data_IF_508521191433
#
_entry.id   IF_508521191433
#
_cell.length_a   1.000
_cell.length_b   1.000
_cell.length_c   1.000
_cell.angle_alpha   90.00
_cell.angle_beta   90.00
_cell.angle_gamma   90.00
#
_symmetry.space_group_name_H-M   'P 1'
#
loop_
_entity.id
_entity.type
_entity.pdbx_description
1 polymer ?
#
# COMPACT_ATOMS: atom_id res chain seq x y z
N UNK A 1 -18.96 -31.49 -0.19
CA UNK A 1 -18.30 -30.30 -0.29
C UNK A 1 -17.62 -30.42 1.19
N UNK A 2 -16.29 -31.04 0.80
CA UNK A 2 -15.39 -31.04 2.29
C UNK A 2 -15.10 -29.64 2.88
N UNK A 3 -14.72 -28.99 4.41
CA UNK A 3 -14.55 -28.43 5.49
C UNK A 3 -13.07 -27.46 4.86
N UNK A 4 -12.56 -28.64 3.90
CA UNK A 4 -11.05 -28.45 3.37
C UNK A 4 -11.33 -26.86 2.48
N UNK A 5 -12.42 -27.10 1.38
CA UNK A 5 -12.78 -26.15 0.47
C UNK A 5 -12.79 -24.43 1.10
N UNK A 6 -13.79 -24.14 1.76
CA UNK A 6 -14.60 -22.88 2.49
C UNK A 6 -12.79 -22.04 3.19
N UNK A 7 -11.67 -23.24 3.85
CA UNK A 7 -10.88 -23.25 4.85
C UNK A 7 -9.69 -22.67 3.75
N UNK A 8 -9.36 -23.18 2.62
CA UNK A 8 -8.02 -23.15 1.74
C UNK A 8 -9.00 -21.55 0.96
N UNK A 9 -9.82 -21.31 0.61
CA UNK A 9 -10.60 -20.55 -0.40
C UNK A 9 -10.41 -18.87 1.21
N UNK A 10 -10.34 -19.24 1.91
CA UNK A 10 -10.37 -18.28 2.82
C UNK A 10 -8.64 -17.11 3.21
N UNK A 11 -7.64 -18.26 2.64
CA UNK A 11 -6.15 -18.25 2.72
C UNK A 11 -5.80 -17.28 1.08
N UNK A 12 -7.07 -18.08 0.05
CA UNK A 12 -6.41 -17.36 -0.97
C UNK A 12 -7.29 -15.87 -1.14
N UNK A 13 -8.11 -15.74 -0.80
CA UNK A 13 -8.95 -14.34 -0.93
C UNK A 13 -7.78 -13.16 -0.34
N UNK A 14 -7.52 -13.15 0.69
CA UNK A 14 -6.69 -12.38 0.86
C UNK A 14 -5.53 -12.14 0.26
N UNK A 15 -5.02 -13.05 -0.75
CA UNK A 15 -4.08 -13.08 -1.47
C UNK A 15 -4.04 -12.12 -2.28
N UNK A 16 -5.20 -12.06 -3.16
CA UNK A 16 -5.58 -11.65 -4.51
C UNK A 16 -5.87 -10.39 -3.63
N UNK A 17 -7.05 -10.43 -2.59
CA UNK A 17 -7.30 -8.95 -2.43
C UNK A 17 -5.91 -7.42 -2.01
N UNK A 18 -5.24 -8.51 -1.50
CA UNK A 18 -4.53 -7.60 -1.24
C UNK A 18 -3.44 -6.48 -2.51
N UNK A 19 -3.59 -7.38 -4.00
CA UNK A 19 -3.29 -6.71 -5.07
C UNK A 19 -4.31 -5.57 -5.47
N UNK A 20 -5.88 -5.79 -5.66
CA UNK A 20 -6.43 -4.83 -6.05
C UNK A 20 -7.16 -3.61 -4.92
N UNK A 21 -6.31 -4.47 -3.73
CA UNK A 21 -6.63 -3.13 -2.80
C UNK A 21 -5.96 -1.60 -3.51
N UNK A 22 -4.65 -2.46 -3.59
CA UNK A 22 -3.30 -1.52 -3.60
C UNK A 22 -3.37 -0.84 -5.17
N UNK A 23 -4.15 -1.62 -5.68
CA UNK A 23 -4.29 -0.83 -7.13
C UNK A 23 -5.58 0.04 -7.40
N UNK A 24 -6.89 -0.11 -6.30
CA UNK A 24 -8.06 0.79 -5.91
C UNK A 24 -7.28 2.00 -4.95
N UNK A 25 -6.51 1.74 -4.07
CA UNK A 25 -6.06 3.24 -3.09
C UNK A 25 -5.53 3.79 -4.48
N UNK A 26 -4.68 3.17 -5.33
CA UNK A 26 -3.25 4.39 -6.05
C UNK A 26 -4.48 4.60 -7.16
N UNK A 27 -5.38 4.42 -7.60
CA UNK A 27 -6.54 4.50 -8.51
C UNK A 27 -6.89 6.04 -8.08
N UNK A 28 -7.53 5.88 -6.37
CA UNK A 28 -8.05 6.74 -5.26
C UNK A 28 -7.37 7.81 -5.47
N UNK A 29 -5.89 7.76 -5.53
CA UNK A 29 -4.86 8.60 -5.35
C UNK A 29 -4.34 9.66 -6.65
N UNK A 30 -4.68 8.59 -7.55
CA UNK A 30 -4.64 9.22 -9.14
C UNK A 30 -5.81 10.65 -9.33
N UNK A 31 -7.10 10.02 -9.21
CA UNK A 31 -8.44 10.72 -9.31
C UNK A 31 -8.01 11.92 -8.26
N UNK A 32 -7.75 12.00 -6.93
CA UNK A 32 -7.38 13.10 -5.98
C UNK A 32 -6.49 13.71 -6.55
N UNK A 33 -5.49 13.47 -7.11
CA UNK A 33 -3.94 14.28 -8.23
C UNK A 33 -4.69 15.07 -9.21
N UNK A 34 -5.88 14.30 -10.05
CA UNK A 34 -6.19 15.02 -11.35
C UNK A 34 -7.04 16.53 -10.56
N UNK A 35 -8.17 15.65 -9.98
CA UNK A 35 -9.05 16.62 -9.47
C UNK A 35 -8.90 16.96 -8.43
N UNK A 36 -7.66 17.84 -7.77
CA UNK A 36 -7.50 18.11 -6.63
C UNK A 36 -8.36 19.48 -6.19
N UNK A 37 -8.25 20.52 -7.29
CA UNK A 37 -8.87 21.73 -6.69
C UNK A 37 -10.64 21.20 -6.38
N UNK A 38 -11.38 20.37 -6.50
CA UNK A 38 -12.83 19.79 -6.51
C UNK A 38 -13.01 18.61 -6.06
N UNK A 39 -12.03 17.90 -5.81
CA UNK A 39 -12.55 16.79 -4.80
C UNK A 39 -12.89 16.71 -3.31
N UNK A 40 -11.96 17.62 -2.69
CA UNK A 40 -13.22 17.51 -1.32
C UNK A 40 -14.10 18.38 -1.41
N UNK A 41 -14.56 19.48 -2.26
CA UNK A 41 -15.35 20.86 -2.36
C UNK A 41 -16.53 19.56 -2.91
N UNK A 42 -16.87 18.60 -3.28
CA UNK A 42 -17.95 17.74 -3.46
C UNK A 42 -17.65 16.74 -2.67
N UNK A 43 -17.86 16.64 -1.98
CA UNK A 43 -17.55 15.34 -0.63
C UNK A 43 -17.55 13.68 -1.48
N UNK A 44 -16.62 13.88 -1.83
CA UNK A 44 -16.70 12.86 -3.10
C UNK A 44 -16.76 11.09 -2.46
N UNK A 45 -16.89 10.67 -1.66
CA UNK A 45 -16.95 9.33 -0.88
C UNK A 45 -17.75 8.50 -1.89
N UNK A 46 -18.61 8.74 -2.78
CA UNK A 46 -19.22 7.80 -3.85
C UNK A 46 -17.86 7.28 -4.69
N UNK A 47 -17.08 7.66 -5.49
CA UNK A 47 -15.97 6.86 -6.11
C UNK A 47 -15.31 5.98 -5.04
N UNK A 48 -15.29 6.09 -3.61
CA UNK A 48 -14.40 5.44 -2.44
C UNK A 48 -15.15 3.98 -2.66
N UNK A 49 -16.34 4.12 -2.58
CA UNK A 49 -17.58 3.13 -2.27
C UNK A 49 -17.27 2.45 -3.82
N UNK A 50 -17.42 3.11 -4.70
CA UNK A 50 -17.60 2.35 -5.71
C UNK A 50 -16.29 1.16 -5.52
N UNK A 51 -15.27 1.84 -5.74
CA UNK A 51 -13.58 0.96 -5.41
C UNK A 51 -13.75 0.18 -4.95
N UNK A 52 -14.59 0.41 -3.28
CA UNK A 52 -14.38 -0.95 -2.54
C UNK A 52 -15.86 -1.88 -3.11
N UNK A 53 -16.49 -1.56 -3.79
CA UNK A 53 -17.46 -2.30 -4.19
C UNK A 53 -16.71 -3.51 -5.22
N UNK A 54 -15.98 -2.17 -6.53
CA UNK A 54 -15.26 -3.59 -7.43
C UNK A 54 -14.15 -4.15 -6.55
N UNK A 55 -13.52 -3.48 -5.91
CA UNK A 55 -12.24 -4.24 -5.13
C UNK A 55 -12.99 -6.02 -4.78
N UNK A 56 -13.75 -5.37 -4.00
CA UNK A 56 -14.81 -6.69 -3.59
C UNK A 56 -15.04 -7.72 -4.48
N UNK A 57 -15.48 -7.71 -5.17
CA UNK A 57 -16.22 -8.29 -6.63
C UNK A 57 -14.71 -8.81 -7.16
N UNK A 58 -13.87 -8.32 -7.68
CA UNK A 58 -12.65 -8.51 -8.31
C UNK A 58 -11.82 -9.27 -7.19
N UNK A 59 -11.62 -9.33 -6.13
CA UNK A 59 -10.90 -10.04 -5.33
C UNK A 59 -11.77 -11.45 -5.02
N UNK A 60 -13.02 -11.98 -5.20
CA UNK A 60 -13.67 -13.03 -4.97
C UNK A 60 -13.88 -13.95 -6.29
N UNK A 61 -13.77 -12.71 -7.68
CA UNK A 61 -13.90 -13.84 -8.46
C UNK A 61 -12.88 -14.43 -9.27
N UNK A 62 -11.62 -14.22 -8.85
CA UNK A 62 -10.80 -15.59 -9.34
C UNK A 62 -10.83 -16.93 -8.46
N UNK A 63 -11.30 -16.26 -6.94
CA UNK A 63 -11.41 -17.57 -5.93
C UNK A 63 -12.95 -18.35 -6.32
N UNK A 64 -13.83 -17.69 -6.72
CA UNK A 64 -15.27 -17.84 -7.10
C UNK A 64 -14.72 -18.82 -8.59
N UNK A 65 -13.81 -18.75 -9.62
CA UNK A 65 -13.80 -19.55 -10.86
C UNK A 65 -12.76 -21.03 -10.45
N UNK A 66 -11.50 -20.58 -9.31
CA UNK A 66 -10.71 -21.36 -8.95
C UNK A 66 -11.37 -22.85 -8.30
N UNK A 67 -12.58 -22.23 -7.50
CA UNK A 67 -13.38 -23.17 -6.53
C UNK A 67 -14.36 -24.27 -7.50
N UNK A 68 -14.94 -23.30 -8.54
CA UNK A 68 -15.73 -24.34 -9.38
C UNK A 68 -15.32 -25.32 -9.86
N UNK A 69 -14.13 -24.65 -10.19
CA UNK A 69 -13.23 -25.56 -11.63
C UNK A 69 -12.59 -26.64 -10.67
N UNK A 70 -12.28 -26.65 -9.32
CA UNK A 70 -11.70 -27.33 -8.77
C UNK A 70 -12.39 -29.00 -8.59
N UNK A 71 -11.45 -30.13 -8.85
CA UNK A 71 -11.81 -31.46 -8.51
C UNK A 71 -10.92 -31.65 -6.71
N UNK A 72 -11.86 -32.02 -6.01
CA UNK A 72 -11.99 -31.48 -4.52
C UNK A 72 -11.25 -33.27 -4.28
N UNK A 73 -10.61 -34.13 -5.14
CA UNK A 73 -10.51 -35.45 -4.83
C UNK A 73 -8.46 -35.23 -4.86
N UNK A 74 -8.35 -34.37 -5.29
CA UNK A 74 -6.62 -33.95 -5.36
C UNK A 74 -6.13 -33.75 -4.15
N UNK A 75 -4.92 -34.25 -3.52
CA UNK A 75 -3.78 -33.42 -2.81
C UNK A 75 -3.64 -32.17 -3.45
N UNK A 76 -3.62 -31.07 -3.10
CA UNK A 76 -3.56 -29.28 -3.29
C UNK A 76 -2.49 -29.01 -2.36
N UNK A 77 -1.16 -27.91 -2.62
CA UNK A 77 -1.02 -27.04 -1.41
C UNK A 77 -2.00 -26.12 -1.29
N UNK A 78 -1.49 -25.60 -0.02
CA UNK A 78 -2.15 -24.59 0.91
C UNK A 78 -2.91 -23.55 0.10
N UNK A 79 -1.16 -23.06 -1.01
CA UNK A 79 -1.23 -21.59 -1.02
C UNK A 79 -2.22 -21.42 -2.79
N UNK A 80 -2.08 -22.89 -2.99
CA UNK A 80 -2.41 -22.58 -4.77
C UNK A 80 -3.62 -23.40 -5.05
N UNK A 81 -4.08 -23.90 -4.26
CA UNK A 81 -5.37 -25.10 -4.61
C UNK A 81 -5.36 -25.60 -6.33
N UNK A 82 -4.74 -25.73 -6.82
CA UNK A 82 -4.25 -26.02 -7.91
C UNK A 82 -4.05 -27.59 -8.49
N UNK A 83 -5.19 -28.07 -9.15
CA UNK A 83 -5.17 -29.44 -9.49
C UNK A 83 -4.92 -29.63 -11.28
N UNK A 84 -4.79 -30.43 -12.04
CA UNK A 84 -4.10 -30.49 -13.12
C UNK A 84 -4.97 -29.77 -14.04
N UNK A 85 -6.39 -29.57 -13.62
CA UNK A 85 -7.72 -29.31 -14.84
C UNK A 85 -7.67 -27.83 -14.48
N UNK A 86 -7.26 -26.88 -13.52
CA UNK A 86 -7.21 -26.04 -13.08
C UNK A 86 -6.01 -25.11 -13.47
N UNK A 87 -4.67 -25.99 -14.17
CA UNK A 87 -3.61 -24.86 -13.80
C UNK A 87 -3.68 -24.07 -14.86
N UNK A 88 -4.05 -24.02 -15.68
CA UNK A 88 -4.27 -22.80 -17.20
C UNK A 88 -5.30 -21.71 -16.77
N UNK A 89 -5.57 -22.01 -15.72
CA UNK A 89 -7.00 -20.91 -15.24
C UNK A 89 -6.06 -20.30 -14.31
N UNK A 90 -4.93 -20.88 -13.13
CA UNK A 90 -5.00 -20.43 -11.95
C UNK A 90 -3.46 -19.77 -12.60
N UNK A 91 -2.52 -20.02 -13.64
CA UNK A 91 -1.30 -19.74 -13.95
C UNK A 91 -2.26 -18.00 -15.39
N UNK A 92 -2.85 -18.24 -15.54
CA UNK A 92 -3.15 -16.95 -16.34
C UNK A 92 -4.08 -15.87 -15.33
N UNK A 93 -4.17 -16.03 -13.79
CA UNK A 93 -4.77 -15.60 -13.47
C UNK A 93 -3.18 -14.84 -12.58
N UNK A 94 -2.37 -15.59 -11.97
CA UNK A 94 -1.18 -15.41 -11.69
C UNK A 94 -0.58 -14.23 -12.79
N UNK A 95 -0.07 -14.50 -13.76
CA UNK A 95 0.29 -14.07 -14.74
C UNK A 95 -0.34 -12.11 -15.01
N UNK A 96 -1.38 -12.36 -14.51
CA UNK A 96 -2.68 -10.77 -14.64
C UNK A 96 -2.43 -10.19 -13.40
N UNK A 97 -2.48 -11.30 -12.40
CA UNK A 97 -2.07 -10.38 -10.90
C UNK A 97 -0.21 -9.61 -10.88
N UNK A 98 0.48 -10.28 -11.49
CA UNK A 98 1.80 -9.92 -11.40
C UNK A 98 1.86 -8.54 -12.68
N UNK A 99 0.76 -8.86 -13.65
CA UNK A 99 1.10 -7.24 -14.52
C UNK A 99 0.42 -6.65 -13.73
N UNK A 100 -0.92 -6.46 -13.26
CA UNK A 100 -1.55 -5.26 -12.41
C UNK A 100 -0.60 -4.92 -11.29
N UNK A 101 0.20 -5.70 -10.54
CA UNK A 101 1.58 -5.36 -9.54
C UNK A 101 1.71 -4.32 -10.44
N UNK A 102 2.61 -4.77 -11.31
CA UNK A 102 3.65 -3.99 -12.25
C UNK A 102 3.14 -2.70 -12.78
N UNK A 103 1.64 -2.94 -13.21
CA UNK A 103 1.46 -1.53 -13.45
C UNK A 103 0.79 -0.68 -12.33
N UNK A 104 0.42 -0.77 -10.98
CA UNK A 104 0.47 -0.26 -10.42
C UNK A 104 1.33 0.49 -9.88
N UNK A 105 2.88 -0.51 -9.82
CA UNK A 105 3.68 0.44 -8.98
C UNK A 105 4.01 1.44 -10.69
N UNK A 106 4.34 1.16 -11.78
CA UNK A 106 4.48 2.20 -12.41
C UNK A 106 3.65 3.15 -12.12
N UNK A 107 2.18 3.01 -11.65
CA UNK A 107 1.81 4.11 -11.83
C UNK A 107 1.34 5.33 -10.47
N UNK A 108 1.82 4.49 -9.33
CA UNK A 108 2.57 4.94 -8.00
C UNK A 108 3.98 6.15 -8.48
N UNK A 109 4.75 5.40 -8.90
CA UNK A 109 5.83 5.74 -9.25
C UNK A 109 6.32 7.36 -10.29
N UNK A 110 4.89 7.40 -11.54
CA UNK A 110 4.66 8.06 -12.15
C UNK A 110 3.89 9.36 -11.25
N UNK A 111 2.67 8.86 -10.47
CA UNK A 111 2.06 9.84 -9.76
C UNK A 111 2.99 11.02 -8.88
N UNK A 112 4.11 10.10 -8.26
CA UNK A 112 4.98 10.55 -7.33
C UNK A 112 5.68 11.60 -7.74
N UNK A 113 6.26 11.34 -9.26
CA UNK A 113 6.94 12.32 -9.80
C UNK A 113 6.15 13.36 -10.81
N UNK A 114 5.14 13.18 -10.82
CA UNK A 114 4.22 14.07 -11.47
C UNK A 114 3.86 15.22 -10.07
N UNK A 115 3.16 14.80 -9.30
CA UNK A 115 3.28 15.35 -7.62
C UNK A 115 3.93 15.98 -7.48
N UNK A 116 5.33 15.90 -7.70
CA UNK A 116 6.50 16.26 -7.24
C UNK A 116 6.76 17.58 -8.31
N UNK A 117 6.48 17.61 -9.55
CA UNK A 117 7.01 18.53 -10.92
C UNK A 117 5.55 19.74 -10.12
N UNK A 118 4.51 19.09 -10.20
CA UNK A 118 3.13 19.98 -10.15
C UNK A 118 3.32 20.76 -8.88
N UNK A 119 3.98 20.55 -7.54
CA UNK A 119 3.89 21.12 -6.43
C UNK A 119 5.07 22.01 -6.99
N UNK A 120 5.81 22.12 -7.50
CA UNK A 120 7.12 22.91 -7.83
C UNK A 120 6.15 24.23 -8.67
N UNK A 121 5.20 24.34 -9.44
CA UNK A 121 4.88 25.02 -10.39
C UNK A 121 3.67 25.33 -9.69
N UNK A 122 3.19 25.02 -8.71
CA UNK A 122 1.99 25.88 -7.62
C UNK A 122 2.79 26.71 -6.33
N UNK A 123 3.63 27.11 -6.89
CA UNK A 123 4.29 28.39 -6.00
C UNK A 123 3.20 29.52 -5.54
N UNK A 124 2.96 30.11 -6.56
CA UNK A 124 2.16 31.10 -6.71
C UNK A 124 0.23 30.67 -6.47
N UNK A 125 0.22 29.31 -6.54
CA UNK A 125 -1.29 29.20 -6.19
C UNK A 125 -1.97 29.35 -4.98
N UNK A 126 -2.72 28.91 -4.75
CA UNK A 126 -3.98 29.35 -3.55
C UNK A 126 -3.58 28.03 -2.44
N UNK A 127 -3.02 28.65 -1.05
CA UNK A 127 -2.94 27.55 0.02
C UNK A 127 -3.51 26.56 0.01
N UNK A 128 -4.90 26.36 -0.08
CA UNK A 128 -5.76 25.20 -0.08
C UNK A 128 -5.12 24.00 -1.28
N UNK A 129 -4.87 24.59 -2.44
CA UNK A 129 -4.50 23.93 -3.36
C UNK A 129 -2.50 23.22 -3.16
N UNK A 130 -2.13 23.77 -2.38
CA UNK A 130 -0.90 23.88 -2.39
C UNK A 130 -0.97 22.69 -1.11
N UNK A 131 -1.55 22.89 -0.33
CA UNK A 131 -2.23 21.54 1.04
C UNK A 131 -2.16 20.40 -0.01
N UNK A 132 -3.23 20.48 -0.50
CA UNK A 132 -3.91 19.02 -1.23
C UNK A 132 -2.88 18.32 -2.04
N UNK A 133 -1.88 18.86 -2.82
CA UNK A 133 -1.13 18.57 -3.54
C UNK A 133 0.26 17.95 -2.41
N UNK A 134 0.73 18.68 -1.72
CA UNK A 134 1.30 18.43 -0.15
C UNK A 134 1.07 16.94 0.28
N UNK A 135 -0.22 17.08 0.53
CA UNK A 135 -1.01 15.75 1.42
C UNK A 135 -1.37 14.12 0.21
N UNK A 136 -1.45 14.49 -1.28
CA UNK A 136 -0.92 13.40 -1.72
C UNK A 136 0.55 12.65 -2.04
N UNK A 137 1.22 13.90 -2.22
CA UNK A 137 2.68 13.44 -2.04
C UNK A 137 2.88 12.77 -0.65
N UNK A 138 2.52 13.35 0.28
CA UNK A 138 3.29 12.47 1.70
C UNK A 138 2.35 11.25 1.71
N UNK A 139 1.12 10.81 1.34
CA UNK A 139 0.41 9.71 1.46
C UNK A 139 1.02 8.65 -0.25
N UNK A 140 1.55 9.28 -0.89
CA UNK A 140 2.38 8.51 -2.40
C UNK A 140 3.57 7.93 -1.45
N UNK A 141 4.11 8.74 -0.83
CA UNK A 141 5.65 8.30 -0.10
C UNK A 141 5.50 7.38 0.51
N UNK A 142 4.49 7.14 1.43
CA UNK A 142 4.21 6.04 2.54
C UNK A 142 3.47 5.02 1.61
N UNK A 143 2.32 4.95 0.95
CA UNK A 143 2.38 3.58 -0.39
C UNK A 143 3.48 3.02 -0.64
N UNK A 144 4.61 3.62 -1.53
CA UNK A 144 5.56 3.69 -2.45
C UNK A 144 6.27 2.32 -1.90
N UNK A 145 6.72 2.43 -0.39
CA UNK A 145 7.70 1.25 0.58
C UNK A 145 6.56 -0.02 0.86
N UNK A 146 5.33 0.65 1.28
CA UNK A 146 4.31 -0.54 1.16
C UNK A 146 4.04 -1.67 0.26
N UNK A 147 4.00 -1.02 -1.36
CA UNK A 147 3.94 -1.58 -2.25
C UNK A 147 5.25 -2.18 -2.59
N UNK A 148 6.56 -1.66 -2.73
CA UNK A 148 7.86 -2.12 -2.95
C UNK A 148 7.88 -3.44 -2.12
N UNK A 149 7.29 -3.22 -1.04
CA UNK A 149 7.39 -5.03 0.22
C UNK A 149 6.70 -5.79 -0.64
N UNK A 150 5.33 -5.80 -0.79
CA UNK A 150 4.22 -6.35 -0.81
C UNK A 150 5.05 -7.05 -2.63
N UNK A 151 5.13 -6.31 -3.69
CA UNK A 151 5.93 -6.49 -4.71
C UNK A 151 7.23 -7.46 -4.52
N UNK A 152 8.28 -7.14 -3.62
CA UNK A 152 9.07 -8.37 -3.51
C UNK A 152 8.67 -9.57 -3.39
N UNK A 153 7.83 -9.47 -1.91
CA UNK A 153 7.00 -10.65 -1.34
C UNK A 153 6.34 -11.54 -2.06
N UNK A 154 5.19 -10.99 -3.27
CA UNK A 154 3.95 -11.59 -3.77
C UNK A 154 4.99 -12.08 -5.12
N UNK A 155 6.00 -10.91 -5.71
CA UNK A 155 6.32 -11.26 -7.48
C UNK A 155 6.75 -12.82 -7.98
N UNK A 156 7.73 -13.44 -6.51
CA UNK A 156 8.43 -14.67 -7.10
C UNK A 156 7.14 -15.71 -6.65
N UNK A 157 6.13 -15.33 -5.79
CA UNK A 157 5.46 -16.51 -6.02
C UNK A 157 4.37 -16.53 -7.19
N UNK A 158 4.08 -15.44 -8.00
CA UNK A 158 3.18 -15.09 -9.05
C UNK A 158 4.49 -15.28 -10.30
N UNK A 159 5.69 -15.50 -10.28
CA UNK A 159 6.27 -15.60 -11.14
C UNK A 159 7.03 -17.20 -11.29
N UNK A 160 6.71 -17.99 -10.20
CA UNK A 160 7.41 -19.32 -9.93
C UNK A 160 5.98 -20.38 -10.35
N UNK A 161 4.82 -19.55 -9.90
CA UNK A 161 3.69 -20.45 -10.56
C UNK A 161 3.78 -20.67 -12.13
N UNK A 162 3.67 -19.74 -13.03
CA UNK A 162 3.35 -19.93 -14.48
C UNK A 162 5.13 -20.58 -15.28
N UNK A 163 6.06 -20.39 -14.31
CA UNK A 163 7.60 -20.62 -14.70
C UNK A 163 7.64 -22.44 -14.76
N UNK A 164 7.19 -22.95 -13.54
CA UNK A 164 7.28 -24.14 -13.44
C UNK A 164 6.98 -25.04 -14.21
N UNK A 165 5.40 -24.64 -14.78
CA UNK A 165 4.71 -25.77 -15.59
C UNK A 165 5.16 -24.69 -17.34
N UNK A 166 5.92 -23.60 -17.73
CA UNK A 166 7.06 -23.82 -18.82
C UNK A 166 7.90 -24.41 -19.14
N UNK A 167 8.64 -24.73 -17.87
CA UNK A 167 9.78 -25.71 -17.58
C UNK A 167 9.61 -27.12 -17.76
N UNK A 168 8.90 -27.27 -16.91
CA UNK A 168 8.57 -28.67 -17.01
C UNK A 168 6.83 -29.03 -17.39
N UNK A 169 6.39 -28.75 -18.41
CA UNK A 169 5.12 -29.64 -18.97
C UNK A 169 4.18 -30.74 -18.36
N UNK A 170 5.17 -31.80 -17.45
CA UNK A 170 5.05 -33.06 -17.18
C UNK A 170 4.96 -32.99 -15.65
N UNK A 171 4.44 -31.94 -14.96
CA UNK A 171 4.88 -31.64 -13.53
C UNK A 171 4.88 -32.91 -12.78
N UNK A 172 5.88 -33.50 -12.31
CA UNK A 172 5.76 -33.96 -10.73
C UNK A 172 5.33 -33.72 -9.88
N UNK A 173 4.23 -34.47 -9.40
CA UNK A 173 3.26 -34.47 -8.07
C UNK A 173 3.57 -34.06 -6.63
N UNK A 174 4.83 -34.45 -7.00
CA UNK A 174 5.53 -34.19 -5.70
C UNK A 174 6.57 -33.01 -5.64
N UNK A 175 7.30 -33.21 -6.52
CA UNK A 175 8.17 -31.66 -7.15
C UNK A 175 7.51 -30.29 -7.05
N UNK A 176 6.37 -29.98 -7.41
CA UNK A 176 5.23 -28.73 -7.87
C UNK A 176 5.34 -28.49 -6.48
N UNK A 177 4.84 -28.37 -5.44
CA UNK A 177 4.47 -28.40 -4.16
C UNK A 177 5.18 -27.86 -3.63
N UNK A 178 6.83 -28.57 -3.65
CA UNK A 178 7.89 -28.51 -3.25
C UNK A 178 8.16 -26.98 -3.59
N UNK A 179 8.52 -26.87 -5.35
CA UNK A 179 8.88 -25.54 -5.93
C UNK A 179 8.28 -24.36 -5.06
N UNK A 180 6.61 -24.15 -5.45
CA UNK A 180 5.83 -23.50 -5.08
C UNK A 180 6.25 -23.42 -3.16
N UNK A 181 6.49 -23.70 -2.25
CA UNK A 181 6.69 -23.77 -0.91
C UNK A 181 8.00 -23.14 -0.81
N UNK A 182 9.34 -23.20 -1.81
CA UNK A 182 10.34 -22.33 -1.72
C UNK A 182 10.22 -21.27 -2.27
N UNK A 183 9.59 -20.99 -2.95
CA UNK A 183 9.16 -19.31 -3.66
C UNK A 183 8.25 -18.93 -2.93
N UNK A 184 7.32 -19.43 -2.14
CA UNK A 184 6.19 -19.04 -0.98
C UNK A 184 6.27 -18.21 -0.32
N UNK A 185 7.16 -17.43 -0.06
CA UNK A 185 7.60 -15.76 0.59
C UNK A 185 6.45 -15.12 0.66
N UNK A 186 5.25 -15.14 0.62
CA UNK A 186 4.28 -14.25 0.76
C UNK A 186 3.80 -13.89 2.45
N UNK A 187 4.05 -15.24 3.05
CA UNK A 187 4.40 -15.30 4.76
C UNK A 187 5.25 -14.19 5.33
N UNK A 188 6.18 -13.89 4.58
CA UNK A 188 7.33 -13.20 5.12
C UNK A 188 6.72 -11.81 5.04
N UNK A 189 5.85 -11.27 4.06
CA UNK A 189 5.17 -9.70 3.98
C UNK A 189 4.13 -8.93 5.13
N UNK A 190 3.54 -10.15 5.99
CA UNK A 190 2.68 -10.18 7.29
C UNK A 190 3.76 -9.56 8.52
N UNK A 191 5.24 -10.29 8.47
CA UNK A 191 6.18 -9.25 9.38
C UNK A 191 6.76 -8.69 8.56
N UNK A 192 7.22 -8.32 7.61
CA UNK A 192 7.94 -7.10 6.52
C UNK A 192 6.89 -5.56 6.84
N UNK A 193 5.88 -6.20 6.03
CA UNK A 193 5.15 -4.49 6.62
C UNK A 193 4.85 -3.89 7.45
N UNK A 194 4.93 -4.49 9.17
CA UNK A 194 4.56 -3.54 10.09
C UNK A 194 6.09 -3.23 10.43
N UNK A 195 7.34 -4.08 9.71
CA UNK A 195 8.74 -3.62 10.15
C UNK A 195 8.54 -2.36 9.17
N UNK A 196 8.65 -2.70 7.95
CA UNK A 196 8.62 -1.31 6.90
C UNK A 196 8.22 0.04 7.32
N UNK A 197 7.04 -0.05 7.61
CA UNK A 197 6.21 0.98 7.92
C UNK A 197 6.44 1.71 9.46
N UNK A 198 6.95 0.63 10.57
CA UNK A 198 7.85 0.93 11.63
C UNK A 198 8.72 1.86 11.38
N UNK A 199 10.39 1.71 10.38
CA UNK A 199 10.87 2.44 9.90
C UNK A 199 10.59 3.08 8.91
N UNK A 200 9.42 3.66 8.75
CA UNK A 200 8.96 4.80 8.12
C UNK A 200 8.08 5.86 8.54
N UNK A 201 7.28 5.04 9.28
CA UNK A 201 6.64 6.61 9.97
C UNK A 201 7.32 7.03 11.21
N UNK A 202 8.63 7.86 11.25
CA UNK A 202 8.97 8.88 12.41
C UNK A 202 7.81 8.60 13.91
N UNK A 203 6.84 9.22 13.47
CA UNK A 203 5.85 9.74 14.65
C UNK A 203 5.11 8.04 15.02
N UNK A 204 4.96 7.27 14.46
CA UNK A 204 4.87 6.24 15.09
C UNK A 204 5.72 5.75 16.35
N UNK A 205 7.10 5.92 15.68
CA UNK A 205 8.42 4.87 16.47
C UNK A 205 8.24 6.42 17.68
N UNK A 206 7.81 7.22 17.60
CA UNK A 206 7.96 8.43 18.89
C UNK A 206 7.09 8.43 19.19
N UNK A 207 5.67 7.66 19.10
CA UNK A 207 4.61 7.42 19.91
C UNK A 207 4.56 6.21 20.64
N UNK A 208 5.52 5.06 20.13
CA UNK A 208 6.07 3.78 20.79
C UNK A 208 6.96 4.25 21.68
N UNK A 209 7.98 5.14 21.61
CA UNK A 209 8.81 4.93 22.28
C UNK A 209 8.25 6.02 23.93
N UNK A 210 7.11 6.93 23.66
CA UNK A 210 6.93 7.48 24.53
C UNK A 210 6.02 6.50 25.29
N UNK A 211 4.56 5.55 24.64
CA UNK A 211 4.34 4.27 25.02
C UNK A 211 4.79 3.45 26.04
N UNK A 212 6.09 3.09 25.83
CA UNK A 212 6.69 2.26 26.02
C UNK A 212 7.55 2.42 27.24
N UNK A 213 7.20 3.83 27.62
CA UNK A 213 8.37 4.41 28.70
C UNK A 213 10.00 4.32 28.37
N UNK A 214 10.62 3.92 27.30
CA UNK A 214 11.76 2.83 27.16
C UNK A 214 12.72 4.41 27.38
N UNK A 215 12.48 5.16 26.84
CA UNK A 215 13.16 6.35 26.77
C UNK A 215 12.91 7.83 27.80
N UNK A 216 12.00 7.65 29.13
CA UNK A 216 12.26 8.27 30.02
C UNK A 216 13.51 8.59 31.05
N UNK A 217 14.69 9.23 29.87
CA UNK A 217 15.62 9.93 29.90
C UNK A 217 14.85 11.12 30.80
N UNK A 218 14.64 10.85 31.86
CA UNK A 218 14.34 12.32 32.85
C UNK A 218 15.26 13.43 32.36
N UNK A 219 14.85 14.06 31.60
CA UNK A 219 15.19 15.36 30.94
C UNK A 219 15.55 16.29 32.29
N UNK A 220 16.58 16.46 32.95
CA UNK A 220 15.60 17.64 33.92
C UNK A 220 15.26 18.73 33.41
N UNK A 221 13.87 19.14 34.14
CA UNK A 221 13.34 19.68 34.20
C UNK A 221 13.30 21.20 34.04
N UNK A 222 14.62 21.45 34.16
CA UNK A 222 15.12 23.07 33.49
C UNK A 222 15.14 23.01 32.19
N UNK A 223 15.77 21.95 31.79
CA UNK A 223 16.38 22.01 29.83
C UNK A 223 15.22 22.29 28.99
N UNK A 224 14.32 21.78 29.19
CA UNK A 224 12.97 21.47 27.84
C UNK A 224 12.27 23.06 27.61
N UNK A 225 12.12 23.84 28.71
CA UNK A 225 11.57 25.20 28.79
C UNK A 225 12.08 26.29 27.84
N UNK A 226 13.38 26.14 27.96
CA UNK A 226 14.02 27.38 26.93
C UNK A 226 13.75 27.40 25.80
N UNK A 227 13.64 26.11 25.35
CA UNK A 227 14.32 26.23 23.24
C UNK A 227 12.69 26.46 22.96
N UNK A 228 11.66 25.86 23.27
CA UNK A 228 9.76 26.07 22.46
C UNK A 228 9.84 27.64 22.83
N UNK A 229 10.12 28.16 24.08
CA UNK A 229 9.26 29.76 24.91
C UNK A 229 10.26 30.28 23.64
N UNK A 230 12.22 30.43 23.84
CA UNK A 230 12.79 31.47 22.72
C UNK A 230 12.25 31.20 21.21
N UNK A 231 11.50 30.20 20.53
CA UNK A 231 11.05 29.83 19.23
C UNK A 231 9.71 31.02 19.57
N UNK A 232 9.27 30.55 20.64
CA UNK A 232 7.85 31.50 20.34
C UNK A 232 7.84 33.01 20.58
N UNK A 233 9.09 33.48 21.45
CA UNK A 233 9.50 34.82 21.90
C UNK A 233 9.63 35.41 20.60
N UNK A 234 10.77 34.68 19.67
CA UNK A 234 10.99 35.01 17.98
C UNK A 234 10.47 35.11 17.49
N UNK A 235 9.16 34.40 17.29
CA UNK A 235 8.01 34.58 16.62
C UNK A 235 7.05 35.57 16.76
N UNK A 236 7.13 35.95 18.51
CA UNK A 236 6.36 36.97 18.89
C UNK A 236 6.89 38.96 18.38
N UNK A 237 8.06 38.38 18.46
CA UNK A 237 9.46 39.43 18.59
C UNK A 237 9.18 40.02 16.43
N UNK A 238 8.91 38.85 15.95
CA UNK A 238 8.93 39.24 14.48
C UNK A 238 7.54 39.74 14.38
N UNK A 239 6.65 39.54 14.65
CA UNK A 239 5.41 39.82 14.50
C UNK A 239 4.78 40.93 15.04
N UNK A 240 5.80 41.49 16.12
CA UNK A 240 6.03 43.01 16.75
C UNK A 240 6.43 44.57 15.90
N UNK A 241 7.79 43.50 15.07
CA UNK A 241 8.31 44.27 14.40
C UNK A 241 7.77 44.34 13.19
N UNK A 242 7.41 43.50 12.27
CA UNK A 242 6.70 43.97 11.39
C UNK A 242 5.00 44.71 11.58
N UNK A 243 4.31 44.57 12.56
CA UNK A 243 3.75 45.89 12.96
C UNK A 243 3.94 47.02 13.19
N UNK A 244 4.95 47.37 14.02
CA UNK A 244 5.03 48.96 14.29
C UNK A 244 5.67 49.52 12.83
N UNK A 245 6.55 48.46 11.79
CA UNK A 245 6.72 48.90 10.48
C UNK A 245 5.54 49.46 10.00
N UNK A 246 4.39 49.01 9.81
CA UNK A 246 2.96 49.12 9.16
C UNK A 246 2.83 49.87 10.04
N UNK A 247 2.54 50.55 11.23
CA UNK A 247 2.44 51.78 11.94
C UNK A 247 2.67 53.88 11.46
N UNK A 248 4.02 52.81 11.32
CA UNK A 248 5.15 54.09 11.12
C UNK A 248 5.03 54.24 10.00
N UNK A 249 4.58 53.90 8.68
CA UNK A 249 4.00 54.12 7.30
C UNK A 249 2.54 54.84 7.07
N UNK A 250 1.91 55.15 8.14
CA UNK A 250 1.01 55.40 8.01
C UNK A 250 1.12 57.00 9.16
#
# INVERSE_FOLDING_TARGET
>A
MSISAPLRGSAVIPYFGNVWTLLAITLERTIATYKYQTYERTGQYYWSVILIAAQLFLAASPVCLIVLSSDWSEMKAIITMTSTKTTTIVSNINKSMGAVELVTLCLLYGLLRYNAKKKTQLQEASLTEKYQVDENLRSIRLLIPMMITHFCCFMPTLIAFPLYYEIDPSPDSRQYPIFLEVFGITILYAVLLPVVLFWRHKSLRDNLRKSMGIFDRVEPEGARADGRTIEQMRHFALLSSIWEREIAKR
#
